data_IF_405228745961
#
_entry.id   IF_405228745961
#
_cell.length_a   1.000
_cell.length_b   1.000
_cell.length_c   1.000
_cell.angle_alpha   90.00
_cell.angle_beta   90.00
_cell.angle_gamma   90.00
#
_symmetry.space_group_name_H-M   'P 1'
#
loop_
_entity.id
_entity.type
_entity.pdbx_description
1 polymer ?
#
# COMPACT_ATOMS: atom_id res chain seq x y z
N UNK A 1 11.12 87.90 15.78
CA UNK A 1 10.90 86.49 16.63
C UNK A 1 10.22 86.04 15.51
N UNK A 2 10.02 85.21 14.80
CA UNK A 2 9.64 84.73 13.86
C UNK A 2 9.55 83.14 13.39
N UNK A 3 9.00 81.85 13.83
CA UNK A 3 9.42 80.56 14.04
C UNK A 3 8.72 80.29 12.75
N UNK A 4 9.66 79.90 11.86
CA UNK A 4 8.52 78.95 10.66
C UNK A 4 8.86 77.71 10.68
N UNK A 5 7.56 76.90 10.54
CA UNK A 5 7.22 75.60 10.47
C UNK A 5 7.62 75.54 9.41
N UNK A 6 8.68 74.04 9.04
CA UNK A 6 8.38 73.32 7.80
C UNK A 6 7.77 72.55 7.85
N UNK A 7 7.11 71.99 7.37
CA UNK A 7 6.18 71.49 7.05
C UNK A 7 6.78 70.00 5.85
N UNK A 8 7.31 69.01 6.63
CA UNK A 8 8.01 68.28 5.75
C UNK A 8 6.99 67.10 5.25
N UNK A 9 6.55 66.93 4.15
CA UNK A 9 5.49 66.33 3.27
C UNK A 9 6.26 64.82 3.10
N UNK A 10 6.01 64.20 4.02
CA UNK A 10 6.51 62.76 3.52
C UNK A 10 5.39 61.99 2.40
N UNK A 11 5.79 61.43 1.66
CA UNK A 11 5.13 60.96 0.33
C UNK A 11 5.84 59.69 0.30
N UNK A 12 4.52 58.36 1.29
CA UNK A 12 4.97 57.14 1.13
C UNK A 12 4.45 56.75 -0.13
N UNK A 13 5.80 56.28 -1.09
CA UNK A 13 5.47 55.26 -1.73
C UNK A 13 4.85 54.40 -1.39
N UNK A 14 3.51 53.42 -1.53
CA UNK A 14 3.57 52.22 -1.56
C UNK A 14 3.55 51.36 -2.81
N UNK A 15 4.80 50.96 -2.61
CA UNK A 15 5.10 49.80 -3.60
C UNK A 15 4.36 48.75 -3.39
N UNK A 16 3.33 48.36 -4.38
CA UNK A 16 2.40 47.17 -4.45
C UNK A 16 3.29 46.40 -4.82
N UNK A 17 4.25 45.15 -4.34
CA UNK A 17 4.55 43.89 -4.74
C UNK A 17 3.15 43.46 -5.00
N UNK A 18 2.89 43.07 -6.47
CA UNK A 18 1.86 42.34 -6.54
C UNK A 18 3.60 40.67 -6.88
N UNK A 19 3.17 40.29 -5.77
CA UNK A 19 4.07 38.82 -5.85
C UNK A 19 3.35 38.26 -6.96
N UNK A 20 3.37 38.32 -8.10
CA UNK A 20 2.72 37.29 -8.73
C UNK A 20 3.55 35.57 -8.38
N UNK A 21 2.94 34.96 -7.47
CA UNK A 21 3.38 33.52 -7.22
C UNK A 21 3.01 32.64 -8.89
N UNK A 22 4.19 33.12 -9.50
CA UNK A 22 3.93 31.67 -10.31
C UNK A 22 4.25 30.63 -9.89
N UNK A 23 3.16 29.87 -9.66
CA UNK A 23 3.24 28.44 -9.51
C UNK A 23 4.02 27.84 -10.93
N UNK A 24 5.06 27.84 -10.13
CA UNK A 24 6.32 27.05 -11.15
C UNK A 24 6.14 25.50 -10.77
N UNK A 25 4.66 24.82 -11.08
CA UNK A 25 5.05 23.38 -11.07
C UNK A 25 5.92 22.62 -11.64
N UNK A 26 6.96 22.19 -10.59
CA UNK A 26 7.99 21.26 -10.93
C UNK A 26 7.56 20.59 -11.91
N UNK A 27 8.48 20.78 -12.63
CA UNK A 27 8.66 19.34 -14.03
C UNK A 27 8.19 18.03 -13.28
N UNK A 28 7.28 16.90 -13.44
CA UNK A 28 6.65 16.30 -13.43
C UNK A 28 7.98 15.22 -13.63
N UNK A 29 8.79 14.32 -12.83
CA UNK A 29 9.16 13.31 -12.97
C UNK A 29 8.65 12.22 -14.46
N UNK A 30 9.59 11.34 -15.02
CA UNK A 30 9.06 10.61 -16.16
C UNK A 30 8.70 9.49 -15.54
N UNK A 31 8.77 8.66 -14.48
CA UNK A 31 7.68 8.03 -13.12
C UNK A 31 6.18 8.38 -13.02
N UNK A 32 6.55 9.60 -12.79
CA UNK A 32 5.15 10.43 -12.42
C UNK A 32 4.05 10.41 -13.92
N UNK A 33 5.16 10.83 -14.96
CA UNK A 33 3.89 10.98 -16.18
C UNK A 33 3.87 9.48 -16.92
N UNK A 34 4.66 8.18 -16.49
CA UNK A 34 4.08 7.15 -16.48
C UNK A 34 2.95 6.80 -16.04
N UNK A 35 3.11 6.72 -14.35
CA UNK A 35 1.71 6.61 -13.64
C UNK A 35 0.53 7.60 -13.81
N UNK A 36 0.68 8.70 -14.80
CA UNK A 36 -0.21 9.57 -14.91
C UNK A 36 -1.10 9.01 -16.79
N UNK A 37 -0.38 8.45 -17.59
CA UNK A 37 -0.69 7.50 -18.39
C UNK A 37 -1.46 6.46 -18.08
N UNK A 38 -1.07 5.49 -17.02
CA UNK A 38 -1.76 4.27 -16.65
C UNK A 38 -3.19 4.63 -16.21
N UNK A 39 -3.17 5.69 -14.92
CA UNK A 39 -4.19 6.32 -14.31
C UNK A 39 -5.47 6.79 -15.68
N UNK A 40 -5.00 6.99 -16.42
CA UNK A 40 -5.94 8.07 -17.55
C UNK A 40 -6.33 6.79 -18.26
N UNK A 41 -5.56 5.30 -18.55
CA UNK A 41 -5.83 4.31 -19.10
C UNK A 41 -6.86 3.38 -18.87
N UNK A 42 -6.33 3.13 -17.52
CA UNK A 42 -7.33 2.29 -16.84
C UNK A 42 -8.40 2.71 -15.73
N UNK A 43 -9.44 2.52 -16.08
CA UNK A 43 -10.26 2.25 -15.30
C UNK A 43 -10.22 1.82 -13.39
N UNK A 44 -10.71 2.97 -12.57
CA UNK A 44 -10.39 3.22 -11.80
C UNK A 44 -10.93 2.12 -10.74
N UNK A 45 -11.98 1.15 -11.24
CA UNK A 45 -12.81 -0.01 -10.83
C UNK A 45 -12.27 -1.44 -11.30
N UNK A 46 -11.38 -1.04 -12.35
CA UNK A 46 -10.28 -2.22 -12.60
C UNK A 46 -8.83 -2.24 -12.52
N UNK A 47 -8.55 -1.28 -11.74
CA UNK A 47 -6.82 -1.05 -11.51
C UNK A 47 -6.95 -1.24 -9.96
N UNK A 48 -5.93 -2.45 -10.29
CA UNK A 48 -5.28 -3.16 -8.98
C UNK A 48 -4.04 -2.52 -8.55
N UNK A 49 -3.00 -2.87 -9.33
CA UNK A 49 -1.84 -1.88 -8.47
C UNK A 49 -0.76 -1.64 -10.00
N UNK A 50 0.20 -0.77 -10.45
CA UNK A 50 1.28 -0.59 -11.02
C UNK A 50 2.43 -0.97 -10.34
N UNK A 51 3.62 -0.95 -11.00
CA UNK A 51 5.05 -0.84 -10.09
C UNK A 51 6.07 -0.57 -11.41
N UNK A 52 6.71 0.68 -11.27
CA UNK A 52 7.40 0.85 -12.16
C UNK A 52 9.18 0.06 -11.58
N UNK A 53 9.91 -0.79 -12.49
CA UNK A 53 10.60 -1.31 -11.82
C UNK A 53 11.89 -0.36 -11.81
N UNK A 54 12.41 0.04 -13.11
CA UNK A 54 13.66 0.73 -12.59
C UNK A 54 13.13 1.55 -14.45
N UNK A 55 13.40 3.04 -14.14
CA UNK A 55 13.62 3.79 -15.39
C UNK A 55 14.20 3.45 -16.44
N UNK A 56 15.76 2.50 -16.35
CA UNK A 56 16.62 2.50 -16.92
C UNK A 56 16.01 1.65 -18.05
N UNK A 57 15.71 -0.19 -17.64
CA UNK A 57 15.11 -1.11 -18.51
C UNK A 57 13.77 -0.52 -18.68
N UNK A 58 13.03 0.72 -18.29
CA UNK A 58 11.57 0.61 -18.71
C UNK A 58 10.62 -0.18 -18.60
N UNK A 59 10.83 -0.89 -17.49
CA UNK A 59 9.36 -2.11 -17.40
C UNK A 59 8.66 -1.30 -16.52
N UNK A 60 7.24 -1.72 -16.65
CA UNK A 60 5.98 -1.39 -16.20
C UNK A 60 5.52 -2.21 -16.19
N UNK A 61 5.15 -2.80 -14.72
CA UNK A 61 4.66 -4.12 -14.16
C UNK A 61 2.85 -3.64 -13.46
N UNK A 62 1.66 -4.02 -14.39
CA UNK A 62 0.50 -3.49 -14.14
C UNK A 62 -0.40 -4.93 -13.78
N UNK A 63 -1.42 -4.29 -12.70
CA UNK A 63 -2.45 -5.71 -12.50
C UNK A 63 -3.49 -5.08 -12.39
N UNK A 64 -4.59 -5.73 -13.51
CA UNK A 64 -6.30 -4.88 -13.39
C UNK A 64 -6.51 -5.93 -13.65
N UNK A 65 -7.97 -6.15 -13.61
CA UNK A 65 -9.61 -6.62 -13.45
C UNK A 65 -8.88 -7.84 -14.77
N UNK A 66 -9.56 -9.14 -14.56
CA UNK A 66 -9.63 -10.35 -15.43
C UNK A 66 -10.70 -10.09 -16.84
N UNK A 67 -11.62 -8.64 -16.40
CA UNK A 67 -12.71 -8.12 -17.53
C UNK A 67 -12.09 -6.93 -18.52
N UNK A 68 -10.92 -6.45 -18.26
CA UNK A 68 -10.30 -5.58 -19.00
C UNK A 68 -9.36 -6.15 -20.72
N UNK A 69 -9.38 -5.93 -21.40
CA UNK A 69 -8.73 -6.14 -22.68
C UNK A 69 -6.78 -5.38 -22.40
N UNK A 70 -6.36 -6.77 -21.86
CA UNK A 70 -4.94 -6.32 -21.66
C UNK A 70 -3.70 -5.52 -22.85
N UNK A 71 -4.54 -6.45 -24.09
CA UNK A 71 -3.23 -5.81 -25.46
C UNK A 71 -3.99 -4.50 -25.67
N UNK A 72 -5.20 -4.13 -25.86
CA UNK A 72 -5.65 -2.58 -25.73
C UNK A 72 -5.01 -1.74 -24.67
N UNK A 73 -5.52 -2.16 -23.07
CA UNK A 73 -4.40 -1.33 -22.07
C UNK A 73 -3.07 -0.93 -22.49
N UNK A 74 -2.05 -1.71 -22.77
CA UNK A 74 -0.92 -1.60 -23.02
C UNK A 74 -0.94 -1.17 -24.22
N UNK A 75 -1.77 -1.08 -25.58
CA UNK A 75 -1.30 -0.31 -26.73
C UNK A 75 -1.45 1.13 -26.11
N UNK A 76 -2.63 1.61 -25.79
CA UNK A 76 -3.30 2.99 -24.81
C UNK A 76 -2.21 3.47 -23.96
N UNK A 77 -1.44 2.96 -23.16
CA UNK A 77 -0.53 3.20 -22.16
C UNK A 77 0.72 4.08 -23.20
N UNK A 78 1.18 2.65 -23.85
CA UNK A 78 2.26 3.49 -24.62
C UNK A 78 1.60 4.65 -26.05
N UNK A 79 0.97 4.60 -26.23
CA UNK A 79 -0.12 5.74 -27.04
C UNK A 79 0.28 6.86 -26.56
N UNK A 80 -0.25 7.26 -25.15
CA UNK A 80 -0.34 8.35 -23.81
C UNK A 80 0.96 8.78 -23.74
N UNK A 81 1.97 7.67 -23.47
CA UNK A 81 3.26 7.92 -23.25
C UNK A 81 4.17 8.87 -24.72
N UNK A 82 4.13 8.10 -25.53
CA UNK A 82 4.55 8.36 -26.87
C UNK A 82 3.78 10.10 -27.45
N UNK A 83 2.55 10.21 -26.93
CA UNK A 83 2.54 12.03 -26.77
C UNK A 83 2.62 12.60 -25.90
N UNK A 84 3.37 12.17 -24.80
CA UNK A 84 4.51 13.03 -24.26
C UNK A 84 5.81 12.93 -24.16
N UNK A 85 6.21 12.43 -25.13
CA UNK A 85 7.59 12.14 -25.94
C UNK A 85 8.66 11.37 -25.11
N UNK A 86 7.78 10.27 -24.21
CA UNK A 86 8.42 9.40 -23.29
C UNK A 86 8.91 7.68 -24.26
N UNK A 87 9.80 7.56 -24.40
CA UNK A 87 10.17 6.70 -24.91
C UNK A 87 9.29 5.46 -24.67
N UNK A 88 9.02 3.81 -25.27
CA UNK A 88 8.05 3.24 -24.64
C UNK A 88 8.52 2.24 -23.70
N UNK A 89 7.77 1.72 -22.82
CA UNK A 89 7.95 0.98 -21.95
C UNK A 89 7.50 -0.58 -22.50
N UNK A 90 8.08 -1.69 -21.44
CA UNK A 90 8.00 -3.02 -21.92
C UNK A 90 6.74 -3.46 -20.75
N UNK A 91 5.26 -3.06 -20.67
CA UNK A 91 4.33 -3.48 -20.37
C UNK A 91 3.58 -4.71 -20.39
N UNK A 92 4.30 -5.54 -18.99
CA UNK A 92 3.77 -6.85 -18.71
C UNK A 92 2.47 -6.40 -17.71
N UNK A 93 1.58 -7.00 -18.04
CA UNK A 93 -0.07 -6.97 -17.82
C UNK A 93 -0.14 -8.00 -16.81
N UNK A 94 -0.68 -8.32 -15.73
CA UNK A 94 -1.18 -9.29 -14.61
C UNK A 94 -3.00 -9.70 -14.57
N UNK A 95 -3.73 -9.89 -15.44
CA UNK A 95 -5.20 -10.01 -15.00
C UNK A 95 -5.51 -10.48 -13.61
N UNK A 96 -6.07 -10.20 -12.91
CA UNK A 96 -6.63 -10.46 -11.77
C UNK A 96 -8.39 -10.60 -11.33
N UNK A 97 -8.57 -11.26 -10.64
CA UNK A 97 -10.06 -11.96 -10.17
C UNK A 97 -10.34 -10.65 -9.34
N UNK A 98 -11.33 -9.91 -9.84
CA UNK A 98 -11.63 -8.98 -8.71
C UNK A 98 -12.37 -9.37 -7.24
N UNK A 99 -12.78 -10.52 -7.63
CA UNK A 99 -13.39 -10.81 -6.07
C UNK A 99 -12.59 -11.43 -4.78
N UNK A 100 -11.47 -12.00 -5.84
CA UNK A 100 -10.03 -12.46 -5.04
C UNK A 100 -9.05 -11.61 -4.45
N UNK A 101 -9.35 -9.90 -5.21
CA UNK A 101 -8.55 -8.81 -5.24
C UNK A 101 -8.85 -8.25 -3.80
N UNK A 102 -10.55 -7.93 -4.27
CA UNK A 102 -11.49 -7.72 -3.11
C UNK A 102 -11.03 -8.49 -1.43
N UNK A 103 -11.11 -9.65 -1.84
CA UNK A 103 -11.17 -10.16 -0.84
C UNK A 103 -9.69 -10.23 -0.14
N UNK A 104 -8.44 -10.18 -0.75
CA UNK A 104 -7.21 -9.80 -0.30
C UNK A 104 -7.09 -8.21 0.46
N UNK A 105 -7.97 -7.32 0.00
CA UNK A 105 -7.71 -5.64 0.54
C UNK A 105 -9.07 -6.40 2.08
N UNK A 106 -9.44 -6.99 1.90
CA UNK A 106 -10.38 -7.22 3.77
C UNK A 106 -8.96 -7.76 4.51
N UNK A 107 -8.70 -9.17 3.95
CA UNK A 107 -7.65 -9.69 4.27
C UNK A 107 -6.26 -8.71 5.01
N UNK A 108 -6.10 -8.15 4.00
CA UNK A 108 -5.03 -6.88 4.05
C UNK A 108 -5.11 -6.19 5.52
N UNK A 109 -6.52 -5.57 5.80
CA UNK A 109 -6.92 -4.75 6.75
C UNK A 109 -6.26 -5.61 8.72
N UNK A 110 -6.99 -6.77 8.00
CA UNK A 110 -7.01 -7.99 9.52
C UNK A 110 -5.77 -8.10 9.58
N UNK A 111 -4.64 -8.54 8.46
CA UNK A 111 -2.98 -8.54 8.69
C UNK A 111 -2.50 -7.57 9.55
N UNK A 112 -2.95 -6.05 8.97
CA UNK A 112 -2.51 -4.85 9.53
C UNK A 112 -2.95 -4.41 11.29
N UNK A 113 -4.36 -4.78 11.66
CA UNK A 113 -4.75 -5.00 12.67
C UNK A 113 -3.91 -5.96 13.88
N UNK A 114 -3.73 -7.14 12.99
CA UNK A 114 -2.49 -7.67 13.94
C UNK A 114 -1.41 -7.84 14.37
N UNK A 115 -1.12 -6.71 13.22
CA UNK A 115 0.47 -6.19 13.19
C UNK A 115 0.61 -5.36 14.24
N UNK A 116 -0.62 -4.17 14.11
CA UNK A 116 -0.44 -3.20 15.11
C UNK A 116 -0.73 -3.53 16.63
N UNK A 117 -1.70 -4.41 16.61
CA UNK A 117 -2.23 -4.34 17.99
C UNK A 117 -1.87 -5.90 18.60
N UNK A 118 -1.24 -6.62 18.28
CA UNK A 118 0.02 -7.77 18.98
C UNK A 118 1.42 -7.63 18.44
N UNK A 119 2.03 -7.76 17.40
CA UNK A 119 3.27 -7.80 17.11
C UNK A 119 4.10 -6.72 17.04
N UNK A 120 3.30 -5.57 17.19
CA UNK A 120 4.05 -4.13 17.71
C UNK A 120 4.41 -4.13 19.51
N UNK A 121 3.69 -5.23 19.83
CA UNK A 121 4.05 -5.20 21.86
C UNK A 121 5.36 -5.88 21.62
N UNK A 122 5.95 -5.27 22.49
CA UNK A 122 7.37 -5.85 22.77
C UNK A 122 7.92 -6.87 22.73
N UNK A 123 6.79 -8.15 23.41
CA UNK A 123 7.08 -9.24 23.86
C UNK A 123 6.57 -10.26 22.14
N UNK A 124 5.75 -9.80 21.19
CA UNK A 124 6.15 -10.72 19.82
C UNK A 124 6.80 -9.63 18.84
N UNK A 125 7.77 -8.65 18.95
CA UNK A 125 7.91 -7.62 17.77
C UNK A 125 8.84 -8.68 16.95
N UNK A 126 9.38 -9.81 17.08
CA UNK A 126 9.97 -10.78 16.50
C UNK A 126 9.26 -12.12 15.59
N UNK A 127 7.94 -11.78 15.81
CA UNK A 127 7.22 -12.51 15.53
C UNK A 127 6.14 -12.01 13.85
N UNK A 128 6.01 -12.92 13.15
CA UNK A 128 4.79 -11.95 11.73
C UNK A 128 4.34 -12.31 10.95
N UNK A 129 3.34 -12.20 9.93
CA UNK A 129 2.93 -13.25 9.26
C UNK A 129 3.35 -13.44 7.80
N UNK A 130 3.37 -14.75 7.82
CA UNK A 130 4.43 -15.02 6.61
C UNK A 130 3.95 -15.12 5.45
N UNK A 131 2.49 -15.69 5.27
CA UNK A 131 1.83 -16.11 4.11
C UNK A 131 0.46 -16.11 4.18
N UNK A 132 -0.50 -15.85 3.37
CA UNK A 132 -1.91 -15.99 3.10
C UNK A 132 -2.45 -16.54 1.81
N UNK A 133 -3.06 -17.25 1.72
CA UNK A 133 -3.00 -17.46 0.04
C UNK A 133 -4.38 -17.71 -0.38
N UNK A 134 -5.18 -16.59 -0.65
CA UNK A 134 -6.32 -16.42 -1.39
C UNK A 134 -7.14 -17.11 -2.29
N UNK A 135 -6.60 -17.68 -3.33
CA UNK A 135 -6.62 -18.76 -4.14
C UNK A 135 -7.31 -19.78 -3.88
N UNK A 136 -6.60 -20.01 -2.57
CA UNK A 136 -7.31 -21.74 -2.22
C UNK A 136 -8.61 -21.87 -1.42
N UNK A 137 -9.10 -22.80 -1.44
CA UNK A 137 -10.03 -23.47 -0.90
C UNK A 137 -10.61 -22.92 0.22
N UNK A 138 -11.53 -22.50 1.29
CA UNK A 138 -11.46 -22.22 3.08
C UNK A 138 -11.22 -23.60 3.43
N UNK A 139 -10.58 -23.20 4.67
CA UNK A 139 -10.09 -22.35 5.50
C UNK A 139 -9.23 -21.62 5.24
N UNK A 140 -9.03 -20.31 5.41
CA UNK A 140 -8.07 -19.67 5.30
C UNK A 140 -6.91 -19.95 6.19
N UNK A 141 -5.64 -20.52 5.62
CA UNK A 141 -4.71 -20.60 6.61
C UNK A 141 -3.60 -18.84 6.85
N UNK A 142 -3.39 -18.16 7.88
CA UNK A 142 -3.35 -17.72 8.16
C UNK A 142 -1.69 -17.68 9.07
N UNK A 143 -0.59 -17.70 8.29
CA UNK A 143 0.51 -18.58 9.06
C UNK A 143 1.20 -17.72 9.54
N UNK A 144 1.72 -17.59 10.73
CA UNK A 144 2.64 -16.90 12.02
C UNK A 144 4.36 -17.43 11.79
N UNK A 145 5.50 -16.46 11.65
CA UNK A 145 6.15 -17.08 12.18
C UNK A 145 6.87 -16.77 13.35
N UNK A 146 7.78 -17.87 14.18
CA UNK A 146 8.18 -16.80 15.58
C UNK A 146 9.92 -17.34 15.22
N UNK A 147 10.29 -16.78 16.71
CA UNK A 147 11.86 -16.24 16.23
C UNK A 147 12.09 -17.63 17.50
N UNK A 148 10.95 -18.10 18.11
CA UNK A 148 11.24 -18.91 19.10
C UNK A 148 11.58 -20.28 19.08
N UNK A 149 12.40 -21.01 19.08
CA UNK A 149 12.22 -22.71 19.27
C UNK A 149 11.83 -23.42 19.29
N UNK A 150 10.84 -24.70 18.86
CA UNK A 150 10.55 -25.53 19.05
C UNK A 150 10.25 -26.29 20.68
N UNK A 151 11.71 -26.46 21.12
CA UNK A 151 12.42 -27.14 22.48
C UNK A 151 12.66 -25.81 23.46
N UNK A 152 12.74 -24.50 23.06
CA UNK A 152 12.66 -23.22 23.86
C UNK A 152 11.78 -23.35 25.27
N UNK A 153 12.46 -23.28 26.63
CA UNK A 153 11.79 -23.24 27.44
C UNK A 153 10.48 -22.20 27.86
N UNK A 154 9.38 -22.90 27.55
CA UNK A 154 7.78 -21.71 27.67
C UNK A 154 7.35 -21.06 26.54
N UNK A 155 8.19 -22.30 25.36
CA UNK A 155 7.60 -22.02 24.20
C UNK A 155 6.08 -22.31 23.58
N UNK A 156 5.13 -23.28 24.36
CA UNK A 156 4.43 -23.58 24.29
C UNK A 156 3.17 -22.68 24.50
N UNK A 157 3.95 -22.15 26.32
CA UNK A 157 2.70 -21.25 26.78
C UNK A 157 3.11 -19.60 26.04
N UNK A 158 4.14 -19.07 25.06
CA UNK A 158 4.37 -17.76 24.44
C UNK A 158 3.50 -17.78 23.46
N UNK A 159 3.54 -19.33 22.82
CA UNK A 159 2.38 -19.85 21.71
C UNK A 159 1.02 -19.70 21.86
N UNK A 160 0.98 -20.05 22.84
CA UNK A 160 -0.84 -20.63 23.14
C UNK A 160 -1.02 -18.55 23.82
N UNK A 161 -0.40 -18.14 24.06
CA UNK A 161 -0.51 -16.95 24.66
C UNK A 161 -0.81 -15.86 23.44
N UNK A 162 -0.07 -16.14 22.30
CA UNK A 162 -0.06 -15.63 20.85
C UNK A 162 -1.28 -15.78 20.22
N UNK A 163 -1.41 -16.77 19.90
CA UNK A 163 -2.63 -17.63 19.38
C UNK A 163 -4.25 -16.76 20.33
N UNK A 164 -4.03 -16.62 21.71
CA UNK A 164 -5.14 -16.30 22.53
C UNK A 164 -5.28 -14.92 22.05
N UNK A 165 -4.44 -14.03 22.05
CA UNK A 165 -4.62 -12.66 21.90
C UNK A 165 -5.01 -12.70 20.19
N UNK A 166 -4.32 -12.98 18.95
CA UNK A 166 -4.85 -12.95 17.87
C UNK A 166 -6.14 -13.22 17.61
N UNK A 167 -6.67 -14.73 18.42
CA UNK A 167 -7.92 -15.26 18.56
C UNK A 167 -9.27 -14.17 18.84
N UNK A 168 -8.95 -13.40 20.20
CA UNK A 168 -9.59 -12.66 20.47
C UNK A 168 -9.38 -11.10 19.49
N UNK A 169 -8.47 -10.44 19.42
CA UNK A 169 -8.55 -9.44 18.38
C UNK A 169 -9.41 -10.05 17.22
N UNK A 170 -9.62 -11.24 16.21
CA UNK A 170 -10.15 -11.31 15.11
C UNK A 170 -11.47 -11.73 15.79
N UNK A 171 -12.30 -11.63 17.09
CA UNK A 171 -13.36 -11.82 17.25
C UNK A 171 -13.96 -9.93 17.27
N UNK A 172 -13.15 -9.20 17.94
CA UNK A 172 -13.86 -7.91 17.76
C UNK A 172 -14.31 -7.00 16.95
N UNK A 173 -15.22 -6.52 17.02
CA UNK A 173 -16.55 -6.01 15.94
C UNK A 173 -16.04 -5.40 14.92
N UNK A 174 -14.64 -4.47 14.99
CA UNK A 174 -14.26 -3.93 13.54
C UNK A 174 -13.73 -5.44 13.17
N UNK A 175 -12.67 -5.85 13.16
CA UNK A 175 -12.00 -7.17 12.54
C UNK A 175 -12.72 -7.88 12.12
N UNK A 176 -13.96 -8.29 12.68
CA UNK A 176 -14.40 -9.15 12.38
C UNK A 176 -15.45 -9.14 11.21
N UNK A 177 -15.78 -7.52 10.95
CA UNK A 177 -16.54 -7.11 9.68
C UNK A 177 -15.47 -7.39 8.32
N UNK A 178 -14.14 -7.48 8.44
CA UNK A 178 -13.53 -7.74 7.24
C UNK A 178 -13.22 -9.06 7.13
N UNK A 179 -13.24 -9.92 8.12
CA UNK A 179 -13.60 -11.26 7.73
C UNK A 179 -14.84 -11.93 7.30
N UNK A 180 -15.75 -11.44 7.47
CA UNK A 180 -17.11 -11.46 6.99
C UNK A 180 -17.00 -13.15 7.52
N UNK A 181 -17.39 -13.67 6.07
CA UNK A 181 -18.25 -15.12 6.31
C UNK A 181 -17.22 -15.82 5.95
N UNK A 182 -15.71 -15.54 5.70
CA UNK A 182 -14.78 -16.47 5.79
C UNK A 182 -14.25 -17.36 6.55
N UNK A 183 -13.75 -18.56 6.70
CA UNK A 183 -13.26 -19.54 8.02
C UNK A 183 -12.31 -19.55 7.62
N UNK A 184 -11.17 -19.64 8.51
CA UNK A 184 -9.73 -19.28 8.66
C UNK A 184 -9.52 -20.54 9.87
N UNK A 185 -8.00 -20.53 9.57
CA UNK A 185 -7.35 -21.57 10.53
C UNK A 185 -5.70 -20.58 11.13
N UNK A 186 -5.34 -20.59 12.26
CA UNK A 186 -3.86 -19.95 12.59
C UNK A 186 -2.93 -21.17 13.03
N UNK A 187 -2.42 -20.47 11.81
CA UNK A 187 -1.11 -22.23 11.92
C UNK A 187 0.38 -21.02 12.45
N UNK A 188 1.13 -21.58 14.28
CA UNK A 188 2.32 -20.94 14.72
C UNK A 188 3.70 -22.05 14.19
N UNK A 189 4.52 -21.37 13.82
CA UNK A 189 5.46 -22.11 13.37
C UNK A 189 6.60 -21.19 14.25
N UNK A 190 7.79 -22.39 14.59
CA UNK A 190 8.65 -22.06 15.42
C UNK A 190 9.82 -21.67 14.22
N UNK A 191 11.19 -20.78 14.70
CA UNK A 191 12.39 -20.94 14.13
C UNK A 191 12.62 -21.65 13.19
N UNK A 192 12.81 -23.18 13.73
CA UNK A 192 12.89 -24.12 13.12
C UNK A 192 11.82 -24.99 12.50
N UNK A 193 11.10 -24.09 11.90
CA UNK A 193 10.23 -24.79 10.76
C UNK A 193 8.82 -25.63 11.75
N UNK A 194 8.93 -25.95 12.59
CA UNK A 194 7.84 -26.51 13.15
C UNK A 194 6.77 -26.00 13.72
N UNK A 195 5.43 -26.78 13.22
CA UNK A 195 4.25 -26.18 13.84
C UNK A 195 3.94 -26.37 15.31
N UNK A 196 3.92 -25.60 16.23
CA UNK A 196 3.82 -25.57 17.68
C UNK A 196 2.86 -25.30 18.12
N UNK A 197 1.56 -24.80 17.70
CA UNK A 197 0.32 -24.84 18.23
C UNK A 197 -0.72 -26.14 17.55
N UNK A 198 -1.28 -26.72 18.09
CA UNK A 198 -2.35 -27.62 17.86
C UNK A 198 -3.65 -27.39 16.78
#
# INVERSE_FOLDING_TARGET
MGKKKILCLSLLSLALFCSCQIDTEEPKSEGSKVMDAVNRTVNKKSFVSAAIWDENTRRLDIEIADTEDSSKVKKEINNQLKKQGIKPYTINIKERDMKIVEKENRWNKVIGAIFDNVFNKNKYKDSGIHQMNFEAKQPYTLTIKTKINNSDPGAKEFVNKLETEIADLLKTKEVSKWIGNDSYTIEIYSKDKQKINL
#
